data_IF_415475334785
#
_entry.id   IF_415475334785
#
_cell.length_a   1.000
_cell.length_b   1.000
_cell.length_c   1.000
_cell.angle_alpha   90.00
_cell.angle_beta   90.00
_cell.angle_gamma   90.00
#
_symmetry.space_group_name_H-M   'P 1'
#
loop_
_entity.id
_entity.type
_entity.pdbx_description
1 polymer ?
#
# COMPACT_ATOMS: atom_id res chain seq x y z
N UNK A 1 18.60 11.15 -1.02
CA UNK A 1 18.45 10.95 -1.40
C UNK A 1 18.35 10.44 -1.48
N UNK A 2 18.23 10.10 -2.38
CA UNK A 2 17.96 9.55 -2.49
C UNK A 2 17.77 9.23 -3.50
N UNK A 3 17.66 9.06 -3.83
CA UNK A 3 17.87 8.29 -4.56
C UNK A 3 17.01 7.51 -5.07
N UNK A 4 17.06 7.06 -5.63
CA UNK A 4 16.55 6.58 -5.78
C UNK A 4 16.54 6.18 -6.24
N UNK A 5 16.74 5.95 -6.90
CA UNK A 5 15.78 5.73 -7.95
C UNK A 5 15.58 5.47 -8.63
N UNK A 6 15.16 4.73 -8.17
CA UNK A 6 14.74 3.99 -8.55
C UNK A 6 14.07 3.81 -8.75
N UNK A 7 12.94 3.98 -8.91
CA UNK A 7 12.91 3.14 -8.63
C UNK A 7 12.15 3.05 -9.81
N UNK A 8 11.82 2.61 -10.16
CA UNK A 8 10.95 2.66 -10.17
C UNK A 8 10.76 1.98 -11.24
N UNK A 9 10.99 1.38 -10.57
CA UNK A 9 10.77 0.08 -10.91
C UNK A 9 9.40 -0.21 -10.46
N UNK A 10 9.36 -0.21 -10.74
CA UNK A 10 8.36 -0.45 -10.18
C UNK A 10 7.42 -0.92 -10.45
N UNK A 11 7.62 -1.30 -10.60
CA UNK A 11 6.60 -1.83 -10.26
C UNK A 11 5.94 -1.95 -11.89
N UNK A 12 6.22 -2.43 -12.11
CA UNK A 12 5.99 -2.77 -13.38
C UNK A 12 5.00 -1.54 -13.78
N UNK A 13 5.92 -0.27 -13.22
CA UNK A 13 5.87 1.37 -13.86
C UNK A 13 4.85 1.81 -13.41
N UNK A 14 4.16 1.20 -12.93
CA UNK A 14 2.57 1.46 -12.52
C UNK A 14 2.17 2.76 -11.31
N UNK A 15 3.03 2.61 -10.03
CA UNK A 15 3.03 3.28 -9.16
C UNK A 15 3.08 4.49 -9.68
N UNK A 16 2.66 5.27 -8.87
CA UNK A 16 2.61 7.13 -9.36
C UNK A 16 2.85 7.84 -8.34
N UNK A 17 2.59 7.00 -6.99
CA UNK A 17 2.76 7.95 -5.74
C UNK A 17 1.66 8.68 -5.58
N UNK A 18 1.59 9.58 -4.51
CA UNK A 18 0.64 10.58 -4.15
C UNK A 18 -0.60 10.14 -3.04
N UNK A 19 -1.68 10.24 -2.83
CA UNK A 19 -1.98 10.16 -1.40
C UNK A 19 -3.70 10.37 -2.10
N UNK A 20 -4.25 9.63 -1.31
CA UNK A 20 -5.94 9.53 -1.00
C UNK A 20 -6.09 10.12 0.43
N UNK A 21 -7.24 11.37 -0.06
CA UNK A 21 -7.56 11.98 0.93
C UNK A 21 -9.05 12.54 0.40
N UNK A 22 -9.35 13.62 1.68
CA UNK A 22 -10.66 14.33 1.73
C UNK A 22 -10.33 15.17 1.09
N UNK A 23 -11.67 15.65 0.08
CA UNK A 23 -11.15 17.02 -0.86
C UNK A 23 -11.03 17.94 0.14
N UNK A 24 -10.75 18.91 -0.04
CA UNK A 24 -11.31 20.74 0.17
C UNK A 24 -9.85 20.70 1.43
N UNK A 25 -8.97 20.08 1.81
CA UNK A 25 -8.36 19.92 2.90
C UNK A 25 -6.56 19.68 2.46
N UNK A 26 -6.41 20.61 2.63
CA UNK A 26 -4.68 20.61 2.04
C UNK A 26 -3.66 18.92 2.85
N UNK A 27 -2.79 18.66 2.01
CA UNK A 27 -2.40 17.00 2.66
C UNK A 27 -1.38 17.78 4.46
N UNK A 28 -0.90 18.70 4.35
CA UNK A 28 -0.12 19.23 5.49
C UNK A 28 -1.04 19.17 6.84
N UNK A 29 -2.26 19.33 6.76
CA UNK A 29 -3.35 19.87 7.77
C UNK A 29 -3.91 17.87 8.10
N UNK A 30 -3.80 16.74 7.59
CA UNK A 30 -4.36 15.78 7.59
C UNK A 30 -3.07 14.71 8.75
N UNK A 31 -3.92 14.01 9.47
CA UNK A 31 -2.64 12.88 9.72
C UNK A 31 -2.63 11.97 8.43
N UNK A 32 -1.18 11.77 8.06
CA UNK A 32 -0.87 10.64 7.10
C UNK A 32 -0.72 9.11 8.16
N UNK A 33 -1.26 8.58 6.54
CA UNK A 33 -1.61 7.20 7.11
C UNK A 33 -0.42 6.45 5.75
N UNK A 34 0.77 5.71 5.92
CA UNK A 34 1.80 5.37 5.08
C UNK A 34 0.90 4.17 4.66
N UNK A 35 0.60 3.96 3.13
CA UNK A 35 0.46 2.51 2.76
C UNK A 35 1.59 2.41 1.89
N UNK A 36 2.58 1.42 2.12
CA UNK A 36 3.40 0.54 1.95
C UNK A 36 3.39 -0.01 0.54
N UNK A 37 4.43 -0.11 0.05
CA UNK A 37 4.18 -1.02 -1.78
C UNK A 37 3.87 -2.19 -1.25
N UNK A 38 4.34 -3.08 -0.38
CA UNK A 38 3.61 -4.55 -0.42
C UNK A 38 2.74 -4.45 -0.01
N UNK A 39 2.19 -3.64 1.11
CA UNK A 39 0.72 -3.27 1.65
C UNK A 39 -0.56 -3.32 0.14
N UNK A 40 0.15 -2.23 -0.50
CA UNK A 40 -0.84 -1.94 -1.56
C UNK A 40 -0.65 -2.79 -3.03
N UNK A 41 0.38 -3.54 -2.48
CA UNK A 41 0.54 -4.86 -3.58
C UNK A 41 -0.44 -6.02 -3.01
N UNK A 42 -0.59 -6.07 -2.34
CA UNK A 42 -1.79 -7.39 -1.49
C UNK A 42 -2.91 -6.60 -1.68
N UNK A 43 -3.05 -5.55 -1.23
CA UNK A 43 -4.90 -5.19 -1.36
C UNK A 43 -4.82 -5.55 -3.09
N UNK A 44 -3.89 -4.84 -3.71
CA UNK A 44 -4.21 -5.03 -5.47
C UNK A 44 -4.84 -6.71 -5.63
N UNK A 45 -3.55 -7.86 -5.23
CA UNK A 45 -3.96 -8.98 -5.39
C UNK A 45 -5.08 -9.91 -4.92
N UNK A 46 -5.09 -9.50 -3.87
CA UNK A 46 -6.45 -10.12 -2.89
C UNK A 46 -7.74 -9.09 -3.29
N UNK A 47 -7.78 -8.45 -3.37
CA UNK A 47 -8.66 -7.62 -2.05
C UNK A 47 -9.31 -6.87 -3.95
N UNK A 48 -8.76 -6.61 -4.57
CA UNK A 48 -9.48 -6.08 -6.35
C UNK A 48 -8.91 -7.20 -7.62
N UNK A 49 -8.19 -8.14 -7.50
CA UNK A 49 -7.91 -9.21 -8.75
C UNK A 49 -8.57 -10.39 -8.08
N UNK A 50 -8.67 -10.18 -6.61
CA UNK A 50 -9.42 -12.07 -6.12
C UNK A 50 -8.52 -12.58 -5.78
N UNK A 51 -7.13 -13.01 -6.18
CA UNK A 51 -6.24 -14.17 -5.72
C UNK A 51 -6.74 -14.77 -4.34
N UNK A 52 -6.40 -15.64 -4.11
CA UNK A 52 -6.18 -16.11 -3.02
C UNK A 52 -4.62 -15.68 -1.85
N UNK A 53 -4.81 -16.21 -0.84
CA UNK A 53 -3.65 -15.65 -0.05
C UNK A 53 -2.41 -16.07 -0.95
N UNK A 54 -2.44 -17.59 -0.57
CA UNK A 54 -1.38 -18.58 -1.63
C UNK A 54 -1.24 -17.76 -3.03
N UNK A 55 -1.57 -17.71 -3.97
CA UNK A 55 -1.59 -17.44 -5.07
C UNK A 55 -1.00 -15.99 -4.77
N UNK A 56 -1.20 -15.31 -4.18
CA UNK A 56 -0.60 -14.00 -3.88
C UNK A 56 0.82 -13.72 -3.22
N UNK A 57 0.88 -14.93 -2.77
CA UNK A 57 1.87 -14.96 -2.19
C UNK A 57 3.29 -15.40 -3.21
N UNK A 58 2.82 -16.33 -3.85
CA UNK A 58 3.82 -17.02 -5.31
C UNK A 58 4.06 -15.19 -5.91
N UNK A 59 3.07 -14.86 -6.44
CA UNK A 59 3.69 -13.51 -6.79
C UNK A 59 4.01 -12.73 -6.20
N UNK A 60 4.18 -12.18 -4.90
CA UNK A 60 5.04 -11.48 -3.80
C UNK A 60 6.67 -12.13 -3.62
N UNK A 61 6.55 -13.26 -3.52
CA UNK A 61 7.34 -13.73 -3.02
C UNK A 61 7.61 -14.38 -1.58
N UNK A 62 6.46 -14.49 -0.96
CA UNK A 62 6.46 -14.14 0.30
C UNK A 62 5.58 -15.46 0.04
N UNK A 63 5.51 -15.67 2.06
CA UNK A 63 4.93 -17.13 2.52
C UNK A 63 3.23 -16.60 2.65
N UNK A 64 2.10 -17.75 2.29
CA UNK A 64 0.85 -17.08 2.93
C UNK A 64 0.74 -16.23 4.21
N UNK A 65 1.47 -17.10 5.28
CA UNK A 65 1.32 -16.25 6.69
C UNK A 65 1.54 -15.11 6.62
N UNK A 66 2.82 -14.72 5.78
CA UNK A 66 3.14 -13.12 5.21
C UNK A 66 2.36 -12.29 4.62
N UNK A 67 1.72 -12.93 3.45
CA UNK A 67 0.85 -11.97 3.08
C UNK A 67 -0.46 -11.71 3.90
N UNK A 68 -0.88 -12.67 4.89
CA UNK A 68 -2.10 -12.36 5.43
C UNK A 68 -2.04 -11.37 6.63
N UNK A 69 -0.69 -11.30 7.04
CA UNK A 69 -0.30 -9.92 7.89
C UNK A 69 -0.03 -8.82 7.05
N UNK A 70 0.23 -8.87 6.07
CA UNK A 70 0.59 -7.77 5.46
C UNK A 70 -0.94 -7.06 4.81
N UNK A 71 -1.85 -8.00 4.48
CA UNK A 71 -3.17 -7.44 3.91
C UNK A 71 -3.57 -7.25 5.12
N UNK A 72 -3.76 -7.83 6.46
CA UNK A 72 -4.38 -7.29 7.64
C UNK A 72 -4.12 -5.73 7.91
N UNK A 73 -3.00 -5.50 7.80
CA UNK A 73 -2.12 -4.03 8.15
C UNK A 73 -2.98 -3.15 7.17
N UNK A 74 -2.65 -3.78 5.38
CA UNK A 74 -3.41 -2.64 4.41
C UNK A 74 -4.77 -2.42 4.99
N UNK A 75 -5.60 -3.46 4.57
CA UNK A 75 -6.83 -3.32 5.42
C UNK A 75 -7.18 -2.58 6.37
N UNK A 76 -6.55 -2.08 7.67
CA UNK A 76 -6.86 -1.81 8.48
C UNK A 76 -6.32 -0.45 7.89
N UNK A 77 -5.13 0.12 7.25
CA UNK A 77 -4.82 1.44 7.30
C UNK A 77 -5.92 2.31 6.55
N UNK A 78 -6.45 1.30 5.45
CA UNK A 78 -7.56 1.64 4.51
C UNK A 78 -8.98 2.14 5.49
N UNK A 79 -9.17 0.81 5.74
CA UNK A 79 -10.50 1.22 6.97
C UNK A 79 -10.22 2.84 7.97
N UNK A 80 -9.04 2.92 8.41
CA UNK A 80 -8.57 3.87 9.26
C UNK A 80 -8.94 5.34 8.50
N UNK A 81 -8.10 5.29 7.36
CA UNK A 81 -7.91 6.39 6.52
C UNK A 81 -9.48 7.01 5.82
N UNK A 82 -10.61 6.08 5.91
CA UNK A 82 -11.77 6.39 4.98
C UNK A 82 -12.56 6.75 6.51
N UNK A 83 -12.41 6.15 7.73
CA UNK A 83 -13.46 5.97 8.71
C UNK A 83 -12.75 7.77 9.27
N UNK A 84 -11.64 7.86 9.70
CA UNK A 84 -11.09 9.41 10.21
C UNK A 84 -11.04 10.05 9.16
N UNK A 85 -10.88 10.62 8.30
CA UNK A 85 -10.55 11.18 7.15
C UNK A 85 -9.30 11.72 6.91
N UNK A 86 -8.57 11.00 7.76
CA UNK A 86 -6.77 10.92 7.53
C UNK A 86 -6.55 10.28 6.05
N UNK A 87 -5.50 11.15 5.60
CA UNK A 87 -4.57 10.69 4.48
C UNK A 87 -4.11 9.16 4.27
N UNK A 88 -4.14 9.00 3.16
CA UNK A 88 -3.65 7.72 2.84
C UNK A 88 -2.45 8.24 1.66
N UNK A 89 -1.04 7.77 2.16
CA UNK A 89 -0.05 8.40 1.43
C UNK A 89 0.29 7.18 0.71
N UNK A 90 0.40 6.86 -0.63
CA UNK A 90 1.24 5.92 -0.79
C UNK A 90 3.08 5.73 -1.15
N UNK A 91 3.89 5.07 -0.43
CA UNK A 91 4.84 4.54 -0.70
C UNK A 91 5.42 3.86 -1.60
N UNK A 92 6.33 4.10 -2.27
CA UNK A 92 7.34 3.10 -3.66
C UNK A 92 7.86 2.30 -2.84
N UNK A 93 8.08 1.80 -1.17
CA UNK A 93 9.32 1.29 -0.23
C UNK A 93 8.24 -0.08 0.04
N UNK A 94 8.84 -0.84 0.70
CA UNK A 94 7.90 -1.70 1.02
C UNK A 94 8.34 -1.51 2.44
N UNK A 95 7.00 -2.20 3.58
CA UNK A 95 7.12 -1.60 4.71
C UNK A 95 9.00 -2.71 5.33
N UNK A 96 9.65 -2.62 6.27
CA UNK A 96 10.57 -3.54 7.04
C UNK A 96 9.54 -4.26 8.24
N UNK A 97 9.89 -5.72 7.50
CA UNK A 97 9.12 -6.30 8.40
C UNK A 97 10.54 -7.46 9.34
#
# INVERSE_FOLDING_TARGET
MSPRPKKTRCCNGKFKGGAYKPTGTPLSELRQIILYRDELEALKLCDFEGLFQEQAGERMGVSRGTVQRILTSARRKTAEALSTGAALVLSDEDEQR
#
